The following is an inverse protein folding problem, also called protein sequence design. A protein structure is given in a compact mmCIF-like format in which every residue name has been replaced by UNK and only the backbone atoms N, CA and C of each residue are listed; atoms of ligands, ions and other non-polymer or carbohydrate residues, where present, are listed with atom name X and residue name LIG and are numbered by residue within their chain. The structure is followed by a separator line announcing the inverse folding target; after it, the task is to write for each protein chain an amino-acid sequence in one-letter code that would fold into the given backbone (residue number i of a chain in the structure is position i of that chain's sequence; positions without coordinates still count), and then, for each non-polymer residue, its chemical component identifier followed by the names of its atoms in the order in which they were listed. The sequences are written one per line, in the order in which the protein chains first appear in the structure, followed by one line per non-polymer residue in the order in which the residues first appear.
data_IF_118024846230
#
_entry.id   IF_118024846230
#
_cell.length_a   1.000
_cell.length_b   1.000
_cell.length_c   1.000
_cell.angle_alpha   90.00
_cell.angle_beta   90.00
_cell.angle_gamma   90.00
#
_symmetry.space_group_name_H-M   'P 1'
#
loop_
_entity.id
_entity.type
_entity.pdbx_description
1 polymer ?
#
# COMPACT_ATOMS: atom_id res chain seq x y z
N UNK A 1 -4.74 -13.10 -49.22
CA UNK A 1 -2.92 -12.36 -48.88
C UNK A 1 -2.65 -13.24 -47.41
N UNK A 2 -1.38 -13.63 -47.78
CA UNK A 2 -1.01 -14.55 -46.46
C UNK A 2 -0.82 -13.93 -45.18
N UNK A 3 -0.78 -15.07 -44.26
CA UNK A 3 -0.44 -14.67 -43.06
C UNK A 3 1.48 -14.62 -42.93
N UNK A 4 1.47 -13.66 -42.21
CA UNK A 4 2.77 -13.40 -41.33
C UNK A 4 2.81 -13.46 -39.52
N UNK A 5 3.14 -14.39 -39.42
CA UNK A 5 3.23 -15.00 -37.61
C UNK A 5 4.87 -14.26 -37.88
N UNK A 6 5.13 -13.14 -37.20
CA UNK A 6 6.45 -12.75 -36.67
C UNK A 6 6.87 -13.93 -35.51
N UNK A 7 7.32 -15.09 -35.63
CA UNK A 7 7.97 -15.56 -34.23
C UNK A 7 8.88 -14.85 -34.26
N UNK A 8 9.31 -14.32 -32.89
CA UNK A 8 10.80 -13.89 -32.11
C UNK A 8 11.30 -15.38 -31.52
N UNK A 9 12.27 -14.90 -32.11
CA UNK A 9 13.13 -16.03 -31.11
C UNK A 9 13.82 -15.74 -30.22
N UNK A 10 13.31 -15.96 -28.73
CA UNK A 10 14.35 -15.39 -27.96
C UNK A 10 15.91 -16.53 -27.77
N UNK A 11 17.04 -16.13 -27.92
CA UNK A 11 18.19 -16.61 -27.83
C UNK A 11 18.51 -16.66 -26.72
N UNK A 12 18.34 -17.87 -26.05
CA UNK A 12 19.30 -18.13 -24.60
C UNK A 12 20.75 -18.35 -25.12
N UNK A 13 21.69 -17.28 -24.34
CA UNK A 13 22.91 -17.42 -24.16
C UNK A 13 23.27 -18.09 -23.30
N UNK A 14 24.12 -19.22 -23.36
CA UNK A 14 24.55 -19.69 -22.12
C UNK A 14 26.15 -19.40 -22.39
N UNK A 15 26.63 -19.08 -21.60
CA UNK A 15 27.91 -18.72 -20.81
C UNK A 15 28.36 -19.50 -19.12
N UNK A 16 28.92 -20.44 -19.76
CA UNK A 16 29.61 -21.01 -18.61
C UNK A 16 31.26 -20.93 -18.48
N UNK A 17 31.61 -20.17 -17.15
CA UNK A 17 32.67 -20.26 -17.13
C UNK A 17 33.50 -20.52 -15.68
N UNK A 18 33.49 -21.33 -14.97
CA UNK A 18 34.16 -21.95 -13.74
C UNK A 18 35.41 -21.06 -13.56
N UNK A 19 35.61 -20.22 -12.33
CA UNK A 19 36.70 -20.59 -11.72
C UNK A 19 37.13 -19.97 -10.45
N UNK A 20 37.58 -21.05 -9.56
CA UNK A 20 38.38 -21.05 -8.49
C UNK A 20 39.65 -20.16 -8.10
N UNK A 21 38.76 -19.58 -6.29
CA UNK A 21 40.31 -18.87 -6.03
C UNK A 21 39.92 -19.27 -4.24
N UNK A 22 40.75 -19.82 -3.84
CA UNK A 22 40.89 -20.44 -2.01
C UNK A 22 42.20 -20.04 -1.48
N UNK A 23 42.11 -19.00 -0.82
CA UNK A 23 43.26 -18.91 -0.26
C UNK A 23 42.65 -17.56 1.32
N UNK A 24 43.42 -17.92 2.59
CA UNK A 24 43.88 -19.07 3.44
C UNK A 24 43.12 -18.82 4.82
N UNK A 25 42.94 -19.85 5.76
CA UNK A 25 41.93 -19.68 6.92
C UNK A 25 43.49 -19.89 7.75
N UNK A 26 43.47 -18.59 8.92
CA UNK A 26 44.64 -19.31 10.03
C UNK A 26 44.10 -19.78 10.81
N UNK A 27 44.69 -20.37 11.90
CA UNK A 27 43.97 -21.41 12.94
C UNK A 27 44.08 -20.94 14.53
N UNK A 28 42.81 -21.20 15.02
CA UNK A 28 42.00 -20.58 16.55
C UNK A 28 43.54 -20.63 17.65
N UNK A 29 42.80 -20.26 18.85
CA UNK A 29 42.66 -21.63 19.66
C UNK A 29 40.84 -21.36 20.16
N UNK A 30 40.20 -21.96 20.54
CA UNK A 30 39.58 -23.51 21.63
C UNK A 30 38.50 -22.99 22.44
N UNK A 31 37.53 -23.96 22.34
CA UNK A 31 36.69 -24.06 22.71
C UNK A 31 36.99 -24.03 24.61
N UNK A 32 36.08 -23.37 25.09
CA UNK A 32 35.63 -23.75 26.89
C UNK A 32 34.44 -24.74 26.94
N UNK A 33 35.11 -25.85 27.24
CA UNK A 33 33.93 -27.07 27.68
C UNK A 33 32.93 -26.82 28.97
N UNK A 34 31.95 -27.59 29.20
CA UNK A 34 30.77 -27.47 30.04
C UNK A 34 30.81 -28.18 31.18
N UNK A 35 30.77 -27.90 32.41
CA UNK A 35 30.64 -29.11 33.51
C UNK A 35 29.62 -27.81 34.31
N UNK A 36 28.92 -28.69 35.68
CA UNK A 36 28.09 -29.75 35.64
C UNK A 36 27.00 -29.78 36.13
N UNK A 37 25.79 -30.63 35.78
CA UNK A 37 24.64 -30.81 36.77
C UNK A 37 24.92 -31.76 37.51
N UNK A 38 23.87 -31.45 38.84
CA UNK A 38 23.43 -32.34 39.55
C UNK A 38 23.26 -31.69 41.15
N UNK A 39 22.49 -32.26 42.64
CA UNK A 39 20.85 -32.92 42.02
C UNK A 39 20.31 -32.37 43.27
N UNK A 40 18.89 -32.77 43.27
CA UNK A 40 17.35 -32.25 44.09
C UNK A 40 17.58 -32.09 45.35
N UNK A 41 16.88 -31.34 46.04
CA UNK A 41 15.83 -32.03 47.09
C UNK A 41 14.86 -30.57 47.81
N UNK A 42 13.44 -30.59 47.89
CA UNK A 42 12.52 -31.15 48.87
C UNK A 42 12.64 -29.20 49.40
N UNK A 43 10.64 -28.87 49.47
CA UNK A 43 10.20 -28.30 50.78
C UNK A 43 10.62 -27.48 51.64
N UNK A 44 10.33 -27.00 52.40
CA UNK A 44 8.44 -26.53 52.89
C UNK A 44 7.80 -24.40 52.95
N UNK A 45 7.51 -24.13 52.69
CA UNK A 45 7.02 -22.87 53.06
C UNK A 45 7.08 -22.35 54.76
N UNK A 46 7.85 -20.85 54.55
CA UNK A 46 7.67 -19.95 55.92
C UNK A 46 7.18 -18.94 55.68
N UNK A 47 5.88 -18.63 56.16
CA UNK A 47 5.47 -17.25 55.93
C UNK A 47 6.61 -16.29 56.66
N UNK A 48 6.29 -15.00 56.71
CA UNK A 48 6.96 -13.71 56.88
C UNK A 48 6.18 -13.13 58.15
N UNK A 49 6.66 -12.52 59.25
CA UNK A 49 6.50 -12.76 60.47
C UNK A 49 5.48 -10.70 60.57
N UNK A 50 4.35 -11.35 61.92
CA UNK A 50 3.25 -10.05 62.12
C UNK A 50 4.49 -9.04 62.79
N UNK A 51 3.99 -7.50 61.70
CA UNK A 51 4.36 -6.78 62.88
C UNK A 51 2.99 -5.91 63.10
N UNK A 52 3.44 -5.23 63.87
CA UNK A 52 1.81 -4.64 64.62
C UNK A 52 0.57 -3.92 64.38
N UNK A 53 -0.76 -3.69 64.59
CA UNK A 53 -2.01 -3.41 63.73
C UNK A 53 -1.52 -1.70 64.06
N UNK A 54 -1.51 -1.03 63.10
CA UNK A 54 -1.64 0.68 63.58
C UNK A 54 -2.77 1.31 63.27
N UNK A 55 -3.81 1.59 63.99
CA UNK A 55 -5.22 2.19 64.00
C UNK A 55 -5.67 2.82 62.71
N UNK A 56 -6.90 2.23 62.21
CA UNK A 56 -7.23 2.95 61.12
C UNK A 56 -7.63 4.47 61.00
N UNK A 57 -7.08 5.12 60.33
CA UNK A 57 -7.44 6.52 59.72
C UNK A 57 -8.41 6.21 58.62
N UNK A 58 -9.44 7.32 59.01
CA UNK A 58 -10.61 6.98 57.68
C UNK A 58 -10.43 7.19 56.61
N UNK A 59 -10.57 6.59 55.67
CA UNK A 59 -10.66 6.56 54.38
C UNK A 59 -10.66 7.62 53.68
N UNK A 60 -9.91 8.45 53.04
CA UNK A 60 -10.21 10.20 52.34
C UNK A 60 -10.59 9.45 50.59
N UNK A 61 -11.71 9.64 50.63
CA UNK A 61 -11.97 9.28 49.15
C UNK A 61 -11.41 10.01 48.56
N UNK A 62 -10.37 8.37 47.50
CA UNK A 62 -9.82 9.51 46.00
C UNK A 62 -10.42 10.10 44.99
N UNK A 63 -10.70 10.91 44.20
CA UNK A 63 -10.95 12.16 43.65
C UNK A 63 -10.98 10.81 42.36
N UNK A 64 -12.31 10.85 41.67
CA UNK A 64 -12.67 10.14 40.70
C UNK A 64 -11.63 10.67 39.28
N UNK A 65 -11.03 10.07 38.37
CA UNK A 65 -10.72 10.43 37.07
C UNK A 65 -11.52 11.88 36.25
N UNK A 66 -10.87 12.50 36.31
CA UNK A 66 -11.67 14.27 35.65
C UNK A 66 -11.88 13.08 34.35
N UNK A 67 -13.34 13.51 33.25
CA UNK A 67 -13.54 13.04 31.97
C UNK A 67 -12.60 13.81 30.91
N UNK A 68 -12.04 13.30 30.22
CA UNK A 68 -11.31 13.39 29.08
C UNK A 68 -11.96 14.49 28.57
N UNK A 69 -11.04 15.87 28.10
CA UNK A 69 -11.71 16.80 27.47
C UNK A 69 -11.91 16.65 26.28
N UNK A 70 -12.73 16.88 25.49
CA UNK A 70 -13.06 16.17 23.91
C UNK A 70 -12.25 16.69 22.91
N UNK A 71 -11.02 15.56 22.44
CA UNK A 71 -10.08 16.37 20.94
C UNK A 71 -10.56 17.28 20.27
N UNK A 72 -9.82 18.28 20.33
CA UNK A 72 -10.30 19.38 19.11
C UNK A 72 -10.68 18.66 18.16
N UNK A 73 -11.54 18.80 17.37
CA UNK A 73 -11.55 18.43 15.71
C UNK A 73 -10.62 18.57 14.86
N UNK A 74 -10.32 17.47 14.37
CA UNK A 74 -8.77 17.54 13.31
C UNK A 74 -10.17 18.39 12.11
N UNK A 75 -9.25 18.78 11.35
CA UNK A 75 -9.94 19.90 10.49
C UNK A 75 -10.69 18.65 9.67
N UNK A 76 -12.03 19.15 9.10
CA UNK A 76 -12.94 18.30 8.45
C UNK A 76 -12.20 17.52 7.30
N UNK A 77 -12.21 16.80 7.31
CA UNK A 77 -11.60 15.14 6.51
C UNK A 77 -12.97 15.29 5.44
N UNK A 78 -12.38 16.11 4.31
CA UNK A 78 -13.35 16.12 3.17
C UNK A 78 -14.42 14.53 3.16
N UNK A 79 -15.82 15.35 3.19
CA UNK A 79 -16.46 13.53 3.86
C UNK A 79 -15.76 12.19 3.20
N UNK A 80 -15.13 11.44 3.84
CA UNK A 80 -14.77 10.67 3.73
C UNK A 80 -15.01 9.17 2.58
N UNK A 81 -14.02 10.18 1.27
CA UNK A 81 -14.13 9.39 0.36
C UNK A 81 -13.71 7.82 0.18
N UNK A 82 -14.45 6.91 -0.43
CA UNK A 82 -14.48 5.75 -0.06
C UNK A 82 -13.98 4.95 -1.55
N UNK A 83 -12.77 4.34 -0.43
CA UNK A 83 -12.38 3.39 -1.23
C UNK A 83 -12.84 2.55 -2.47
N UNK A 84 -11.94 2.21 -4.04
CA UNK A 84 -13.05 0.78 -4.96
C UNK A 84 -13.10 -0.24 -4.21
N UNK A 85 -12.34 -0.46 -3.15
CA UNK A 85 -12.30 -2.06 -2.50
C UNK A 85 -13.67 -1.96 -1.59
N UNK A 86 -14.10 -2.87 -1.25
CA UNK A 86 -15.36 -3.16 -0.37
C UNK A 86 -15.03 -2.74 1.11
N UNK A 87 -13.99 -3.44 1.39
CA UNK A 87 -13.35 -3.73 2.41
C UNK A 87 -12.20 -2.74 3.75
N UNK A 88 -11.81 -2.30 4.36
CA UNK A 88 -11.13 -1.33 4.96
C UNK A 88 -10.02 -1.91 4.79
N UNK A 89 -8.63 -1.46 4.74
CA UNK A 89 -7.06 -1.42 4.30
C UNK A 89 -6.27 -2.76 5.25
N UNK A 90 -6.18 -3.33 5.47
CA UNK A 90 -5.19 -3.65 6.22
C UNK A 90 -3.12 -3.52 6.24
N UNK A 91 -2.62 -2.84 6.74
CA UNK A 91 -1.66 -2.57 6.03
C UNK A 91 -0.72 -3.80 6.71
N UNK A 92 -0.85 -4.57 7.56
CA UNK A 92 -0.19 -5.61 7.76
C UNK A 92 -0.52 -6.88 6.45
N UNK A 93 -1.33 -6.80 6.02
CA UNK A 93 -1.76 -7.94 4.74
C UNK A 93 -2.17 -8.01 3.12
N UNK A 94 -2.16 -8.83 2.56
CA UNK A 94 -2.50 -8.56 1.38
C UNK A 94 -3.73 -9.41 1.12
N UNK A 95 -4.42 -8.57 0.75
CA UNK A 95 -6.39 -9.01 0.63
C UNK A 95 -6.28 -9.40 -0.72
N UNK A 96 -7.19 -10.74 -0.86
CA UNK A 96 -8.00 -11.02 -2.16
C UNK A 96 -9.64 -10.20 -2.09
N UNK A 97 -9.85 -10.05 -3.13
CA UNK A 97 -11.45 -9.44 -3.68
C UNK A 97 -11.80 -8.80 -5.02
N UNK A 98 -12.52 -8.16 -5.09
CA UNK A 98 -12.94 -8.34 -5.89
C UNK A 98 -13.86 -6.34 -5.98
N UNK A 99 -13.16 -5.59 -7.11
CA UNK A 99 -12.67 -4.48 -7.22
C UNK A 99 -14.29 -4.05 -8.05
N UNK A 100 -15.15 -2.92 -7.43
CA UNK A 100 -16.82 -2.60 -8.13
C UNK A 100 -16.79 -1.62 -9.03
N UNK A 101 -17.19 -1.91 -9.94
CA UNK A 101 -17.11 -0.24 -11.07
C UNK A 101 -17.83 0.26 -10.86
N UNK A 102 -16.86 1.57 -10.53
CA UNK A 102 -17.87 2.59 -10.66
C UNK A 102 -18.07 4.00 -12.03
N UNK A 103 -19.00 4.86 -12.10
CA UNK A 103 -18.57 5.81 -13.50
C UNK A 103 -17.67 6.43 -12.36
N UNK A 104 -16.19 7.16 -13.77
CA UNK A 104 -15.69 8.28 -13.65
C UNK A 104 -15.27 9.32 -14.47
N UNK A 105 -14.86 10.35 -14.22
CA UNK A 105 -13.98 11.10 -14.81
C UNK A 105 -12.41 10.98 -15.03
N UNK A 106 -12.23 10.58 -16.21
CA UNK A 106 -11.33 10.15 -16.71
C UNK A 106 -9.94 11.32 -17.24
N UNK A 107 -8.84 11.27 -16.62
CA UNK A 107 -7.75 12.15 -17.47
C UNK A 107 -6.80 11.04 -17.99
N UNK A 108 -5.95 11.27 -18.87
CA UNK A 108 -4.78 10.15 -19.77
C UNK A 108 -3.69 11.37 -19.56
N UNK A 109 -2.37 10.48 -19.48
CA UNK A 109 -0.97 11.51 -19.43
C UNK A 109 -0.02 10.22 -19.55
N UNK A 110 1.06 10.98 -19.53
CA UNK A 110 2.37 10.25 -19.70
C UNK A 110 3.28 11.38 -18.72
N UNK A 111 4.15 10.29 -17.81
CA UNK A 111 4.89 10.78 -17.25
C UNK A 111 6.35 9.89 -16.92
N UNK A 112 7.87 10.23 -16.77
CA UNK A 112 8.33 9.62 -15.88
C UNK A 112 8.31 9.25 -14.56
N UNK A 113 9.46 8.16 -14.36
CA UNK A 113 9.75 7.36 -12.45
C UNK A 113 9.74 9.21 -11.84
N UNK A 114 11.33 9.89 -12.25
CA UNK A 114 11.47 10.79 -11.07
C UNK A 114 10.05 12.11 -11.16
N UNK A 115 9.11 12.30 -11.76
CA UNK A 115 8.19 13.00 -12.05
C UNK A 115 6.86 12.58 -11.86
N UNK A 116 7.04 11.31 -11.26
CA UNK A 116 5.29 10.96 -10.74
C UNK A 116 4.48 11.48 -9.96
N UNK A 117 4.91 11.48 -9.09
CA UNK A 117 4.24 12.31 -7.85
C UNK A 117 3.70 13.62 -8.71
N UNK A 118 4.56 14.32 -9.03
CA UNK A 118 4.30 15.92 -9.28
C UNK A 118 3.00 15.57 -10.30
N UNK A 119 3.35 14.85 -11.85
CA UNK A 119 2.34 14.45 -12.56
C UNK A 119 1.12 13.92 -12.33
N UNK A 120 1.04 13.10 -11.10
CA UNK A 120 -0.10 12.50 -10.82
C UNK A 120 -0.82 13.42 -10.29
N UNK A 121 0.10 13.92 -8.65
CA UNK A 121 -0.73 15.32 -8.10
C UNK A 121 -1.57 16.44 -9.13
N UNK A 122 -0.47 16.80 -10.61
CA UNK A 122 -1.26 17.79 -11.54
C UNK A 122 -2.83 17.59 -12.11
N UNK A 123 -2.63 15.97 -11.97
CA UNK A 123 -3.38 15.54 -12.89
C UNK A 123 -4.90 15.34 -12.19
N UNK A 124 -4.88 14.94 -11.05
CA UNK A 124 -5.87 14.62 -9.80
C UNK A 124 -6.24 16.15 -9.34
N UNK A 125 -5.50 16.77 -9.48
CA UNK A 125 -5.97 18.43 -9.32
C UNK A 125 -6.92 18.89 -10.33
N UNK A 126 -6.39 18.43 -11.75
CA UNK A 126 -6.79 19.10 -13.03
C UNK A 126 -8.36 18.09 -12.61
N UNK A 127 -8.83 16.86 -12.35
CA UNK A 127 -10.10 16.45 -12.60
C UNK A 127 -10.75 17.21 -11.29
N UNK A 128 -10.03 17.51 -10.28
CA UNK A 128 -11.01 17.89 -9.54
C UNK A 128 -11.57 19.30 -9.65
N UNK A 129 -11.15 20.14 -10.34
CA UNK A 129 -11.08 21.51 -11.03
C UNK A 129 -12.31 21.52 -11.71
N UNK A 130 -11.74 20.72 -12.42
CA UNK A 130 -13.00 20.28 -13.71
C UNK A 130 -14.26 19.63 -13.25
N UNK A 131 -14.55 18.76 -12.20
CA UNK A 131 -15.64 18.26 -11.84
C UNK A 131 -16.29 19.31 -11.01
N UNK A 132 -15.56 19.76 -10.18
CA UNK A 132 -15.78 21.28 -9.31
C UNK A 132 -16.38 21.94 -9.78
N UNK A 133 -15.87 22.36 -11.18
CA UNK A 133 -16.58 23.39 -11.99
C UNK A 133 -17.97 23.24 -13.30
N UNK A 134 -18.04 21.83 -13.13
CA UNK A 134 -19.31 21.28 -13.60
C UNK A 134 -20.32 21.24 -12.15
N UNK A 135 -20.14 20.71 -11.29
CA UNK A 135 -20.70 21.16 -10.43
C UNK A 135 -20.75 19.29 -10.00
N UNK A 136 -19.71 18.76 -10.61
CA UNK A 136 -20.08 17.16 -10.39
C UNK A 136 -19.73 17.00 -8.80
N UNK A 137 -20.04 16.67 -7.72
CA UNK A 137 -18.93 15.61 -6.90
C UNK A 137 -18.32 14.50 -6.93
N UNK A 138 -17.30 14.51 -6.28
CA UNK A 138 -16.79 13.03 -6.49
C UNK A 138 -17.55 12.02 -5.43
N UNK A 139 -17.20 10.45 -5.77
CA UNK A 139 -18.03 10.05 -4.90
C UNK A 139 -16.90 8.75 -4.69
N UNK A 140 -15.99 8.88 -4.69
CA UNK A 140 -14.80 7.63 -4.29
C UNK A 140 -12.81 8.77 -4.18
N UNK A 141 -12.38 8.17 -3.74
CA UNK A 141 -10.81 8.41 -4.60
C UNK A 141 -9.97 8.32 -5.32
N UNK A 142 -8.97 9.38 -5.44
CA UNK A 142 -8.77 9.41 -6.83
C UNK A 142 -7.88 7.84 -6.73
N UNK A 143 -7.90 7.60 -8.53
CA UNK A 143 -6.74 6.60 -8.97
C UNK A 143 -6.41 6.60 -10.08
N UNK A 144 -5.16 5.98 -10.37
CA UNK A 144 -4.44 6.07 -11.45
C UNK A 144 -4.53 4.37 -11.86
N UNK A 145 -4.44 4.16 -13.36
CA UNK A 145 -4.41 2.49 -13.78
C UNK A 145 -3.16 3.16 -14.54
N UNK A 146 -1.60 2.28 -14.64
CA UNK A 146 -0.21 2.39 -15.19
C UNK A 146 -0.75 1.38 -16.30
N UNK A 147 -0.81 2.17 -17.79
CA UNK A 147 -1.80 1.28 -18.83
C UNK A 147 -0.27 1.09 -19.56
N UNK A 148 0.84 1.50 -19.68
CA UNK A 148 2.16 1.05 -20.22
C UNK A 148 3.57 1.76 -19.52
N UNK A 149 4.28 0.47 -18.89
CA UNK A 149 5.68 1.13 -18.37
C UNK A 149 6.70 0.85 -18.73
N UNK A 150 7.60 1.23 -19.22
CA UNK A 150 8.99 1.10 -19.22
C UNK A 150 9.93 2.01 -18.61
N UNK A 151 11.42 1.06 -18.88
CA UNK A 151 12.69 1.85 -17.96
C UNK A 151 12.76 3.79 -17.61
N UNK A 152 11.71 3.81 -18.75
CA UNK A 152 12.20 5.74 -18.65
C UNK A 152 10.84 6.57 -18.29
N UNK A 153 9.40 5.75 -18.15
CA UNK A 153 8.27 6.33 -17.66
C UNK A 153 6.96 5.04 -17.87
N UNK A 154 5.96 6.23 -17.88
CA UNK A 154 4.79 5.26 -18.03
C UNK A 154 3.66 6.24 -18.72
N UNK A 155 2.65 5.48 -19.40
CA UNK A 155 1.66 6.17 -19.86
C UNK A 155 -0.09 5.91 -18.50
N UNK A 156 -0.63 6.79 -18.31
CA UNK A 156 -1.65 6.47 -17.19
C UNK A 156 -2.85 7.17 -17.52
N UNK A 157 -3.89 6.21 -16.83
CA UNK A 157 -5.32 7.57 -16.62
C UNK A 157 -5.30 7.45 -15.87
N UNK A 158 -5.25 8.54 -15.14
CA UNK A 158 -6.19 9.16 -13.74
C UNK A 158 -7.42 8.96 -13.45
N UNK A 159 -7.97 8.72 -12.54
CA UNK A 159 -9.79 8.81 -12.79
C UNK A 159 -10.25 9.38 -11.32
N UNK A 160 -11.46 10.34 -10.91
CA UNK A 160 -12.02 10.37 -9.84
C UNK A 160 -13.47 9.49 -9.88
N UNK A 161 -14.31 8.62 -9.43
CA UNK A 161 -15.13 7.95 -9.16
C UNK A 161 -15.84 9.73 -9.46
N UNK A 162 -17.56 8.93 -9.82
CA UNK A 162 -18.49 10.10 -9.24
C UNK A 162 -19.94 9.47 -9.43
N UNK A 163 -21.03 9.53 -8.92
CA UNK A 163 -21.91 9.31 -8.51
C UNK A 163 -22.63 8.96 -9.95
N UNK A 164 -22.57 9.55 -10.60
CA UNK A 164 -23.26 9.40 -12.18
C UNK A 164 -22.71 10.07 -13.48
N UNK A 165 -22.41 9.77 -14.52
CA UNK A 165 -22.08 10.32 -15.62
C UNK A 165 -23.79 11.36 -16.38
N UNK A 166 -23.24 12.61 -16.28
CA UNK A 166 -24.29 13.23 -16.52
C UNK A 166 -24.96 12.66 -17.98
N UNK A 167 -26.61 13.07 -18.33
CA UNK A 167 -27.08 12.16 -19.16
C UNK A 167 -26.69 13.13 -20.78
N UNK A 168 -26.10 12.49 -21.76
CA UNK A 168 -25.63 13.24 -22.98
C UNK A 168 -24.55 13.44 -23.18
N UNK A 169 -24.04 13.37 -22.21
CA UNK A 169 -22.18 13.73 -22.23
C UNK A 169 -21.55 12.40 -22.10
N UNK A 170 -20.16 12.39 -23.09
CA UNK A 170 -19.08 11.18 -23.12
C UNK A 170 -18.08 11.82 -22.37
N UNK A 171 -17.89 13.60 -22.11
CA UNK A 171 -16.95 14.06 -21.90
C UNK A 171 -17.69 14.91 -21.09
N UNK A 172 -15.97 15.32 -20.17
CA UNK A 172 -16.26 16.55 -19.01
C UNK A 172 -15.66 17.76 -20.42
N UNK A 173 -14.65 17.68 -20.50
CA UNK A 173 -14.02 18.80 -21.43
C UNK A 173 -13.26 18.05 -22.28
N UNK A 174 -12.36 18.76 -23.48
CA UNK A 174 -11.97 17.48 -24.77
C UNK A 174 -10.52 17.05 -24.16
N UNK A 175 -10.07 16.91 -22.99
CA UNK A 175 -8.88 16.31 -22.54
C UNK A 175 -9.48 15.34 -21.51
N UNK A 176 -10.64 15.28 -20.79
CA UNK A 176 -11.24 14.52 -19.22
C UNK A 176 -12.95 13.91 -20.27
N UNK A 177 -12.65 12.61 -20.47
CA UNK A 177 -13.55 11.66 -20.70
C UNK A 177 -14.22 11.34 -19.76
N UNK A 178 -15.41 10.76 -19.77
CA UNK A 178 -16.24 9.71 -18.80
C UNK A 178 -15.91 8.16 -19.08
N UNK A 179 -15.73 7.37 -17.60
CA UNK A 179 -15.60 5.92 -18.39
C UNK A 179 -16.09 5.46 -16.44
N UNK A 180 -15.30 4.18 -16.69
CA UNK A 180 -15.12 2.68 -15.61
C UNK A 180 -13.88 3.31 -15.22
N UNK A 181 -14.15 2.99 -13.50
CA UNK A 181 -13.31 2.74 -12.64
C UNK A 181 -12.86 0.78 -13.52
N UNK A 182 -11.54 0.07 -12.85
CA UNK A 182 -11.55 -1.10 -13.09
C UNK A 182 -12.29 -1.72 -11.83
N UNK A 183 -12.73 -3.40 -12.82
CA UNK A 183 -13.69 -4.30 -11.99
C UNK A 183 -13.54 -5.50 -11.75
N UNK A 184 -13.71 -6.09 -10.97
CA UNK A 184 -13.24 -7.72 -11.31
C UNK A 184 -12.22 -8.17 -9.99
N UNK A 185 -11.58 -9.73 -10.16
CA UNK A 185 -10.76 -9.90 -9.05
C UNK A 185 -9.19 -9.20 -8.62
N UNK A 186 -9.07 -8.83 -7.77
CA UNK A 186 -7.75 -8.02 -7.12
C UNK A 186 -6.97 -8.46 -6.05
N UNK A 187 -5.98 -8.52 -5.93
CA UNK A 187 -5.10 -8.53 -4.76
C UNK A 187 -4.68 -6.81 -4.42
N UNK A 188 -5.12 -6.78 -3.45
CA UNK A 188 -4.54 -5.25 -2.42
C UNK A 188 -3.55 -5.31 -1.83
N UNK A 189 -2.65 -4.68 -2.17
CA UNK A 189 -1.02 -4.36 -1.34
C UNK A 189 -1.59 -2.79 -1.00
N UNK A 190 -0.76 -2.62 0.71
CA UNK A 190 -1.19 -1.02 0.52
C UNK A 190 0.44 -0.36 1.16
N UNK A 191 0.71 0.32 0.57
CA UNK A 191 1.64 1.28 0.67
C UNK A 191 1.15 2.68 1.45
N UNK A 192 2.52 2.18 2.93
CA UNK A 192 1.92 3.47 3.78
C UNK A 192 3.53 3.77 4.51
N UNK A 193 3.74 4.99 3.34
CA UNK A 193 5.21 5.15 4.04
C UNK A 193 4.95 6.64 2.81
N UNK A 194 6.31 7.31 2.83
CA UNK A 194 6.82 8.14 1.94
C UNK A 194 6.56 7.61 0.52
N UNK A 195 5.74 8.34 -0.23
CA UNK A 195 5.73 8.17 -1.96
C UNK A 195 7.16 7.66 -2.63
N UNK A 196 7.81 8.13 -2.27
CA UNK A 196 9.10 8.35 -3.05
C UNK A 196 10.01 6.89 -2.77
N UNK A 197 9.73 5.96 -1.63
CA UNK A 197 9.58 4.98 -1.15
C UNK A 197 8.40 3.73 -1.71
N UNK A 198 7.58 4.11 -2.72
CA UNK A 198 6.81 2.83 -2.90
C UNK A 198 7.27 1.59 -4.06
N UNK A 199 8.73 2.11 -4.25
CA UNK A 199 9.46 1.07 -5.41
C UNK A 199 9.73 -0.32 -4.90
N UNK A 200 9.97 0.13 -3.26
CA UNK A 200 9.91 -0.95 -1.97
C UNK A 200 8.79 -1.80 -2.02
N UNK A 201 7.84 -1.03 -2.20
CA UNK A 201 6.24 -1.99 -2.33
C UNK A 201 6.12 -2.79 -3.71
N UNK A 202 6.70 -2.31 -4.92
CA UNK A 202 6.16 -3.04 -6.03
C UNK A 202 7.52 -4.11 -6.32
N UNK A 203 8.44 -4.00 -5.28
CA UNK A 203 9.44 -5.09 -5.27
C UNK A 203 8.97 -6.38 -4.16
N UNK A 204 8.19 -6.21 -3.23
CA UNK A 204 7.55 -6.99 -2.43
C UNK A 204 6.24 -7.32 -3.55
N UNK A 205 5.70 -6.70 -4.09
CA UNK A 205 4.06 -6.98 -4.83
C UNK A 205 4.72 -8.50 -6.05
N UNK A 206 5.94 -8.11 -6.52
CA UNK A 206 6.66 -8.98 -7.49
C UNK A 206 6.98 -10.12 -7.12
N UNK A 207 7.76 -9.94 -5.57
CA UNK A 207 8.41 -10.83 -5.36
C UNK A 207 6.93 -12.29 -4.42
N UNK A 208 5.74 -11.47 -4.27
CA UNK A 208 4.79 -12.60 -3.68
C UNK A 208 4.08 -13.15 -5.25
N UNK A 209 3.90 -12.47 -6.39
CA UNK A 209 3.16 -12.69 -6.96
C UNK A 209 3.87 -14.21 -7.81
N UNK A 210 5.54 -13.63 -7.70
CA UNK A 210 6.05 -15.01 -7.95
C UNK A 210 6.06 -16.20 -7.41
N UNK A 211 6.35 -16.19 -6.30
CA UNK A 211 6.27 -17.28 -4.81
C UNK A 211 4.69 -17.93 -5.12
N UNK A 212 3.78 -17.03 -5.45
CA UNK A 212 2.28 -17.94 -5.68
C UNK A 212 1.85 -18.45 -7.17
N UNK A 213 3.36 -18.31 -7.74
CA UNK A 213 3.09 -18.27 -9.24
C UNK A 213 1.50 -17.21 -9.68
N UNK A 214 1.08 -16.15 -9.09
CA UNK A 214 0.01 -15.67 -9.89
C UNK A 214 0.89 -14.73 -10.94
N UNK A 215 0.07 -14.91 -12.29
CA UNK A 215 0.64 -14.03 -13.24
C UNK A 215 -0.61 -12.74 -13.66
N UNK A 216 0.13 -11.71 -13.18
CA UNK A 216 -0.67 -10.31 -13.29
C UNK A 216 -1.28 -10.20 -14.48
N UNK A 217 -2.23 -9.07 -14.65
CA UNK A 217 -2.31 -8.05 -16.11
C UNK A 217 -1.31 -7.36 -16.09
N UNK A 218 -1.49 -6.67 -17.44
CA UNK A 218 -0.20 -6.14 -17.57
C UNK A 218 -0.75 -4.35 -17.27
N UNK A 219 -1.40 -4.39 -16.22
CA UNK A 219 -1.69 -3.07 -15.30
C UNK A 219 -1.46 -3.30 -13.92
N UNK A 220 -0.66 -1.91 -13.49
CA UNK A 220 -1.17 -1.46 -11.86
C UNK A 220 -2.20 -0.60 -12.01
N UNK A 221 -2.67 -0.26 -10.75
CA UNK A 221 -4.24 0.20 -10.53
C UNK A 221 -3.44 0.80 -8.86
N UNK A 222 -3.35 2.28 -8.72
CA UNK A 222 -2.87 2.67 -7.61
C UNK A 222 -4.33 3.85 -7.11
N UNK A 223 -4.82 3.55 -5.77
CA UNK A 223 -5.89 4.29 -5.60
C UNK A 223 -5.37 5.15 -3.96
N UNK A 224 -5.82 6.44 -4.14
CA UNK A 224 -4.71 7.11 -3.21
C UNK A 224 -5.82 7.80 -2.04
N UNK A 225 -5.06 7.17 -1.04
CA UNK A 225 -6.02 6.86 0.21
C UNK A 225 -5.94 8.62 1.05
N UNK A 226 -4.15 9.07 0.95
CA UNK A 226 -3.74 10.09 1.60
C UNK A 226 -3.56 11.23 0.07
N UNK A 227 -3.76 12.69 0.30
CA UNK A 227 -3.80 14.12 -0.62
C UNK A 227 -2.67 13.70 -1.28
N UNK A 228 -2.45 14.15 -1.88
CA UNK A 228 -1.21 15.03 -2.92
C UNK A 228 -0.39 16.16 -2.12
N UNK A 229 -0.01 15.99 -1.00
CA UNK A 229 0.54 17.08 -0.11
C UNK A 229 2.73 17.22 -0.44
N UNK A 230 2.67 16.37 -0.03
CA UNK A 230 4.34 15.96 -0.13
C UNK A 230 4.75 14.36 -0.66
N UNK A 231 6.19 14.78 -1.16
CA UNK A 231 6.37 13.27 -1.69
C UNK A 231 7.32 12.32 -0.38
N UNK A 232 7.74 13.46 0.35
CA UNK A 232 8.67 12.72 1.70
C UNK A 232 7.27 12.13 2.83
N UNK A 233 5.85 12.77 2.56
CA UNK A 233 5.10 12.43 3.88
C UNK A 233 5.01 10.59 3.96
N UNK A 234 5.90 11.01 4.89
CA UNK A 234 5.41 9.10 5.65
C UNK A 234 4.42 8.39 6.05
N UNK A 235 3.19 9.19 6.22
CA UNK A 235 2.08 9.00 6.66
C UNK A 235 1.23 8.82 4.99
N UNK A 236 1.84 9.12 4.19
CA UNK A 236 1.24 8.91 2.44
C UNK A 236 0.68 7.23 2.83
N UNK A 237 -0.56 6.89 1.95
CA UNK A 237 -1.28 5.95 1.83
C UNK A 237 -1.61 5.65 0.49
N UNK A 238 -1.29 4.65 -0.24
CA UNK A 238 -1.89 4.33 -1.21
C UNK A 238 -2.39 2.88 -0.92
N UNK A 239 -3.08 2.51 -1.97
CA UNK A 239 -4.01 0.89 -1.85
C UNK A 239 -3.52 0.56 -3.57
N UNK A 240 -2.40 -0.53 -3.65
CA UNK A 240 -2.12 -0.99 -4.83
C UNK A 240 -2.73 -1.88 -5.30
N UNK A 241 -3.28 -1.89 -6.48
CA UNK A 241 -4.29 -3.38 -6.76
C UNK A 241 -3.70 -3.97 -8.54
N UNK A 242 -3.89 -5.28 -7.87
CA UNK A 242 -2.78 -6.20 -9.13
C UNK A 242 -4.28 -7.11 -9.16
N UNK A 243 -4.46 -6.90 -10.74
CA UNK A 243 -5.81 -8.33 -11.36
C UNK A 243 -4.93 -9.16 -11.37
N UNK A 244 -4.97 -10.31 -10.92
CA UNK A 244 -4.86 -11.26 -12.09
C UNK A 244 -5.27 -12.07 -13.21
N UNK A 245 -4.08 -12.31 -14.06
CA UNK A 245 -5.09 -12.91 -15.81
C UNK A 245 -5.62 -14.05 -15.48
N UNK A 246 -6.90 -14.25 -16.15
CA UNK A 246 -7.93 -15.29 -16.24
C UNK A 246 -7.76 -16.43 -16.83
#
# INVERSE_FOLDING_TARGET
MRLRSSHIVLVLALCSSVSLAQAPQTPGPSPADPAPAAPASSEPSTSPPEAPAQPQQPATAQPAPAPAAPAAPAPAQEAARTTLFPNPSDPTGIEEGVLTAKPAAVLSGISTWDEAFTNLKNAVAKLEAELKKAGIPPAGRPLTIFVDTDDNGFKYETMIPVAQVPEGKSELTPDIKFGKTPEGKALRFVHKDAYDEIDGTYETITAYLDIKEIVAEDAFIEEYVSEFTDSQDTDFEVNIYVQPKR
#
